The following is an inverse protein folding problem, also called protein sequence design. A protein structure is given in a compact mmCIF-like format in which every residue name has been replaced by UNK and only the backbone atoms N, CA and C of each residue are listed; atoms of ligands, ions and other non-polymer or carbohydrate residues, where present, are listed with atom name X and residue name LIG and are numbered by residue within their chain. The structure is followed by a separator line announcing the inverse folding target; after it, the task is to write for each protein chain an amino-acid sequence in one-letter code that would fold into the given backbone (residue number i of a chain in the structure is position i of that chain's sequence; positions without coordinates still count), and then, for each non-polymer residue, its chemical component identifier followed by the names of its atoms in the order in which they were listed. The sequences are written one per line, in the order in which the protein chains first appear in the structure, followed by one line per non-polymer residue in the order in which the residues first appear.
data_IF_145491846774
#
_entry.id   IF_145491846774
#
_cell.length_a   1.000
_cell.length_b   1.000
_cell.length_c   1.000
_cell.angle_alpha   90.00
_cell.angle_beta   90.00
_cell.angle_gamma   90.00
#
_symmetry.space_group_name_H-M   'P 1'
#
loop_
_entity.id
_entity.type
_entity.pdbx_description
1 polymer ?
#
# COMPACT_ATOMS: atom_id res chain seq x y z
N UNK A 1 50.44 47.32 61.95
CA UNK A 1 49.58 47.93 61.85
C UNK A 1 48.82 48.10 60.65
N UNK A 2 48.23 49.09 60.14
CA UNK A 2 47.23 49.32 59.33
C UNK A 2 47.49 48.88 57.31
N UNK A 3 48.54 48.93 57.30
CA UNK A 3 49.02 47.88 56.52
C UNK A 3 49.24 46.55 55.79
N UNK A 4 49.47 46.00 57.18
CA UNK A 4 49.57 44.17 57.46
C UNK A 4 47.27 44.61 57.12
N UNK A 5 46.94 44.72 57.95
CA UNK A 5 45.74 44.66 57.58
C UNK A 5 44.78 44.77 56.46
N UNK A 6 45.70 45.66 56.06
CA UNK A 6 45.38 46.24 54.23
C UNK A 6 45.42 44.91 52.96
N UNK A 7 47.08 44.50 53.36
CA UNK A 7 47.42 43.55 52.67
C UNK A 7 46.79 42.20 53.11
N UNK A 8 46.44 41.87 54.19
CA UNK A 8 46.14 40.64 54.69
C UNK A 8 44.39 40.22 53.76
N UNK A 9 43.65 41.24 54.23
CA UNK A 9 42.35 41.51 53.38
C UNK A 9 42.75 41.11 51.31
N UNK A 10 43.80 42.17 51.12
CA UNK A 10 43.34 42.29 49.63
C UNK A 10 44.30 40.94 49.40
N UNK A 11 45.03 39.87 50.26
CA UNK A 11 45.19 38.52 49.80
C UNK A 11 43.99 37.86 49.87
N UNK A 12 43.40 37.79 50.83
CA UNK A 12 41.79 36.97 51.22
C UNK A 12 41.16 37.22 49.54
N UNK A 13 40.81 38.67 49.38
CA UNK A 13 39.91 38.41 48.53
C UNK A 13 40.49 38.34 46.45
N UNK A 14 41.89 37.99 46.79
CA UNK A 14 42.77 37.20 45.85
C UNK A 14 42.36 35.76 45.57
N UNK A 15 42.41 35.23 46.79
CA UNK A 15 42.48 33.80 47.36
C UNK A 15 40.94 33.38 47.20
N UNK A 16 40.18 34.17 47.23
CA UNK A 16 38.87 33.88 47.38
C UNK A 16 37.94 34.05 45.45
N UNK A 17 38.56 35.03 45.42
CA UNK A 17 38.71 35.26 43.44
C UNK A 17 39.33 34.25 42.59
N UNK A 18 40.50 33.81 43.24
CA UNK A 18 41.10 32.75 42.87
C UNK A 18 40.03 31.01 42.48
N UNK A 19 39.58 30.91 44.13
CA UNK A 19 38.82 30.19 44.34
C UNK A 19 37.73 29.61 43.64
N UNK A 20 36.88 31.27 43.65
CA UNK A 20 36.10 31.12 42.56
C UNK A 20 35.52 30.70 41.32
N UNK A 21 37.16 31.40 40.70
CA UNK A 21 37.34 30.60 38.82
C UNK A 21 37.31 29.80 39.07
N UNK A 22 38.05 29.10 40.13
CA UNK A 22 39.07 27.39 40.03
C UNK A 22 37.24 26.80 40.26
N UNK A 23 36.28 27.16 40.25
CA UNK A 23 35.12 26.35 40.83
C UNK A 23 34.43 26.70 39.42
N UNK A 24 34.06 27.82 38.91
CA UNK A 24 33.83 28.10 37.84
C UNK A 24 34.43 26.97 36.65
N UNK A 25 35.80 27.37 36.57
CA UNK A 25 36.02 25.95 35.89
C UNK A 25 35.57 24.57 35.67
N UNK A 26 35.53 24.60 36.98
CA UNK A 26 35.52 23.27 37.50
C UNK A 26 34.03 22.40 36.38
N UNK A 27 32.63 23.56 36.85
CA UNK A 27 31.39 23.54 36.52
C UNK A 27 32.00 23.89 34.95
N UNK A 28 32.53 24.47 34.50
CA UNK A 28 32.33 24.49 32.98
C UNK A 28 32.80 23.46 32.69
N UNK A 29 34.08 22.73 32.85
CA UNK A 29 34.53 22.07 31.92
C UNK A 29 33.36 20.19 32.64
N UNK A 30 32.80 20.25 33.69
CA UNK A 30 31.82 19.29 33.92
C UNK A 30 30.75 19.16 32.94
N UNK A 31 30.41 20.57 32.57
CA UNK A 31 29.46 20.77 31.88
C UNK A 31 29.48 20.45 30.38
N UNK A 32 31.11 20.96 29.89
CA UNK A 32 31.79 20.50 28.62
C UNK A 32 31.61 18.92 28.20
N UNK A 33 32.04 18.66 29.19
CA UNK A 33 31.86 16.79 29.24
C UNK A 33 30.92 16.10 28.85
N UNK A 34 29.34 16.98 29.59
CA UNK A 34 28.37 16.71 29.49
C UNK A 34 27.60 16.86 27.79
N UNK A 35 28.45 17.91 27.71
CA UNK A 35 27.67 18.39 26.05
C UNK A 35 28.12 17.44 25.03
N UNK A 36 29.59 17.39 25.37
CA UNK A 36 29.88 16.20 24.55
C UNK A 36 29.79 15.02 24.43
N UNK A 37 29.19 14.09 25.85
CA UNK A 37 29.01 13.01 25.74
C UNK A 37 27.02 13.23 25.09
N UNK A 38 26.60 13.92 25.35
CA UNK A 38 25.01 14.61 24.66
C UNK A 38 25.48 14.55 23.07
N UNK A 39 26.57 15.42 22.39
CA UNK A 39 26.43 15.20 21.08
C UNK A 39 27.06 14.08 20.56
N UNK A 40 28.33 13.43 21.12
CA UNK A 40 28.32 12.08 20.98
C UNK A 40 26.63 11.09 20.67
N UNK A 41 25.84 11.03 21.87
CA UNK A 41 24.25 9.91 21.96
C UNK A 41 23.57 10.63 20.70
N UNK A 42 23.30 11.79 20.35
CA UNK A 42 22.73 12.91 19.34
C UNK A 42 23.24 11.88 17.76
N UNK A 43 25.07 12.56 17.78
CA UNK A 43 25.03 11.58 16.30
C UNK A 43 24.98 10.33 16.43
N UNK A 44 24.99 9.78 17.55
CA UNK A 44 24.85 7.91 17.55
C UNK A 44 22.67 7.44 17.06
N UNK A 45 22.27 8.48 17.39
CA UNK A 45 20.22 8.45 17.42
C UNK A 45 20.34 8.98 15.92
N UNK A 46 21.02 9.69 15.37
CA UNK A 46 21.01 10.84 13.88
C UNK A 46 21.78 9.68 13.10
N UNK A 47 22.48 8.91 13.16
CA UNK A 47 22.97 7.71 12.29
C UNK A 47 21.88 6.64 11.92
N UNK A 48 21.28 6.35 13.48
CA UNK A 48 20.22 5.31 13.62
C UNK A 48 19.13 5.73 12.97
N UNK A 49 18.79 6.90 12.98
CA UNK A 49 17.72 7.42 12.52
C UNK A 49 17.81 7.21 11.00
N UNK A 50 18.70 7.91 10.49
CA UNK A 50 19.42 7.69 8.55
C UNK A 50 19.08 6.17 8.35
N UNK A 51 19.54 5.02 9.10
CA UNK A 51 19.39 3.84 8.94
C UNK A 51 17.91 3.10 8.60
N UNK A 52 17.46 3.62 9.77
CA UNK A 52 16.03 2.98 10.38
C UNK A 52 15.56 4.19 8.81
N UNK A 53 15.36 5.20 8.66
CA UNK A 53 14.81 5.66 7.19
C UNK A 53 15.30 5.02 5.83
N UNK A 54 16.05 4.73 5.55
CA UNK A 54 16.58 4.14 4.06
C UNK A 54 15.92 2.98 4.39
N UNK A 55 16.12 2.14 5.20
CA UNK A 55 15.27 0.84 5.68
C UNK A 55 14.42 0.41 5.57
N UNK A 56 13.38 1.88 5.86
CA UNK A 56 12.17 1.74 5.78
C UNK A 56 11.32 2.34 4.44
N UNK A 57 12.51 3.57 3.63
CA UNK A 57 11.46 3.79 2.61
C UNK A 57 12.36 2.64 1.33
N UNK A 58 13.05 1.89 1.92
CA UNK A 58 13.36 0.55 0.64
C UNK A 58 12.39 -0.58 0.73
N UNK A 59 11.97 -0.34 1.94
CA UNK A 59 10.52 -1.92 2.63
C UNK A 59 9.11 -1.14 1.90
N UNK A 60 9.19 0.31 1.91
CA UNK A 60 7.88 1.22 1.22
C UNK A 60 8.08 0.40 -0.58
N UNK A 61 9.54 1.17 -0.83
CA UNK A 61 9.49 0.77 -2.36
C UNK A 61 8.97 -0.60 -2.80
N UNK A 62 9.51 -1.82 -2.13
CA UNK A 62 8.99 -3.03 -2.00
C UNK A 62 8.14 -3.81 -1.66
N UNK A 63 7.37 -3.01 -0.66
CA UNK A 63 5.33 -3.25 -0.66
C UNK A 63 4.70 -2.71 -2.25
N UNK A 64 4.99 -1.70 -2.29
CA UNK A 64 4.39 -0.94 -2.90
C UNK A 64 5.13 -2.09 -4.35
N UNK A 65 6.07 -2.34 -5.02
CA UNK A 65 6.19 -2.98 -6.05
C UNK A 65 5.21 -4.40 -6.02
N UNK A 66 5.65 -4.93 -4.81
CA UNK A 66 4.79 -7.03 -4.28
C UNK A 66 3.32 -5.77 -4.61
N UNK A 67 2.91 -4.93 -4.61
CA UNK A 67 1.23 -4.60 -4.30
C UNK A 67 0.79 -4.46 -6.09
N UNK A 68 1.79 -3.81 -6.96
CA UNK A 68 1.87 -3.99 -8.40
C UNK A 68 1.93 -4.58 -8.77
N UNK A 69 2.32 -5.91 -8.19
CA UNK A 69 2.63 -7.50 -9.11
C UNK A 69 1.11 -8.09 -8.60
N UNK A 70 0.68 -7.78 -7.16
CA UNK A 70 -0.52 -8.89 -7.36
C UNK A 70 -1.96 -8.15 -7.76
N UNK A 71 -1.80 -6.79 -8.24
CA UNK A 71 -2.75 -6.03 -8.57
C UNK A 71 -2.72 -6.86 -10.38
N UNK A 72 -1.50 -6.70 -10.83
CA UNK A 72 -1.81 -7.44 -12.30
C UNK A 72 -2.25 -8.83 -12.17
N UNK A 73 -1.72 -9.40 -11.57
CA UNK A 73 -2.25 -11.06 -10.88
C UNK A 73 -3.46 -11.13 -10.74
N UNK A 74 -4.08 -10.35 -10.30
CA UNK A 74 -5.80 -10.19 -9.85
C UNK A 74 -6.91 -9.89 -11.27
N UNK A 75 -5.79 -8.98 -12.06
CA UNK A 75 -6.68 -8.10 -12.91
C UNK A 75 -6.70 -9.06 -14.00
N UNK A 76 -5.56 -9.78 -14.51
CA UNK A 76 -4.86 -10.97 -15.22
C UNK A 76 -6.21 -11.64 -15.21
N UNK A 77 -6.52 -12.43 -13.81
CA UNK A 77 -7.27 -13.60 -13.56
C UNK A 77 -8.53 -13.18 -14.22
N UNK A 78 -8.74 -11.57 -13.88
CA UNK A 78 -10.55 -11.34 -13.82
C UNK A 78 -10.70 -11.21 -14.98
N UNK A 79 -9.82 -10.82 -16.26
CA UNK A 79 -10.05 -10.63 -17.41
C UNK A 79 -10.08 -12.36 -17.95
N UNK A 80 -9.10 -13.33 -17.44
CA UNK A 80 -9.44 -14.73 -17.91
C UNK A 80 -10.81 -15.19 -17.32
N UNK A 81 -11.06 -14.88 -16.17
CA UNK A 81 -12.44 -15.19 -15.93
C UNK A 81 -13.82 -14.50 -16.97
N UNK A 82 -13.83 -13.45 -17.20
CA UNK A 82 -14.86 -12.54 -18.02
C UNK A 82 -14.62 -13.39 -19.11
N UNK A 83 -13.06 -13.39 -19.85
CA UNK A 83 -13.52 -13.88 -20.88
C UNK A 83 -14.33 -15.48 -21.17
N UNK A 84 -13.98 -16.50 -20.17
CA UNK A 84 -14.53 -17.69 -20.03
C UNK A 84 -16.16 -17.56 -20.03
N UNK A 85 -16.17 -16.25 -19.12
CA UNK A 85 -18.18 -15.91 -18.91
C UNK A 85 -18.51 -15.95 -20.32
N UNK A 86 -17.98 -15.05 -21.31
CA UNK A 86 -18.41 -14.08 -21.88
C UNK A 86 -18.54 -15.53 -23.27
N UNK A 87 -17.52 -16.06 -23.37
CA UNK A 87 -17.91 -17.35 -24.14
C UNK A 87 -18.52 -18.43 -23.88
N UNK A 88 -18.87 -18.56 -22.71
CA UNK A 88 -19.75 -19.79 -22.48
C UNK A 88 -21.49 -19.09 -22.84
N UNK A 89 -21.53 -17.57 -22.77
CA UNK A 89 -22.43 -17.40 -22.47
C UNK A 89 -22.71 -17.39 -24.04
N UNK A 90 -21.89 -16.47 -25.14
CA UNK A 90 -21.93 -16.89 -26.46
C UNK A 90 -22.17 -18.05 -26.81
N UNK A 91 -21.86 -19.62 -26.24
CA UNK A 91 -21.81 -20.69 -26.73
C UNK A 91 -23.75 -21.18 -26.19
N UNK A 92 -23.93 -20.97 -25.19
CA UNK A 92 -25.17 -20.95 -24.36
C UNK A 92 -26.25 -20.17 -25.70
N UNK A 93 -25.93 -19.27 -25.92
CA UNK A 93 -26.82 -18.35 -26.70
C UNK A 93 -26.87 -19.02 -28.51
N UNK A 94 -26.18 -19.64 -28.67
CA UNK A 94 -26.18 -19.79 -30.14
C UNK A 94 -26.49 -21.78 -30.04
N UNK A 95 -26.30 -22.13 -28.85
CA UNK A 95 -27.29 -23.65 -28.44
C UNK A 95 -28.75 -23.15 -28.62
N UNK A 96 -29.29 -22.10 -27.53
CA UNK A 96 -30.66 -21.87 -27.67
C UNK A 96 -30.92 -21.13 -29.26
N UNK A 97 -30.43 -20.37 -29.71
CA UNK A 97 -30.87 -20.40 -31.44
C UNK A 97 -31.00 -21.57 -31.91
N UNK A 98 -30.03 -22.03 -32.32
CA UNK A 98 -30.01 -23.90 -32.83
C UNK A 98 -31.74 -24.53 -32.30
N UNK A 99 -31.39 -24.85 -31.17
CA UNK A 99 -33.18 -24.92 -30.50
C UNK A 99 -34.55 -24.39 -30.92
N UNK A 100 -34.29 -23.66 -31.16
CA UNK A 100 -35.38 -21.97 -31.24
C UNK A 100 -35.61 -22.53 -33.12
N UNK A 101 -34.33 -22.77 -33.81
CA UNK A 101 -35.07 -23.04 -34.95
C UNK A 101 -35.53 -24.47 -35.29
N UNK A 102 -34.76 -25.25 -34.75
CA UNK A 102 -35.51 -26.94 -34.63
C UNK A 102 -36.90 -26.71 -34.48
N UNK A 103 -37.49 -26.21 -33.18
CA UNK A 103 -38.53 -25.93 -32.77
C UNK A 103 -39.52 -25.52 -33.91
N UNK A 104 -39.01 -24.29 -34.88
CA UNK A 104 -39.39 -23.47 -36.06
C UNK A 104 -39.87 -24.22 -37.19
N UNK A 105 -39.08 -24.84 -37.38
CA UNK A 105 -38.68 -25.93 -38.45
C UNK A 105 -40.07 -27.60 -38.14
N UNK A 106 -39.73 -27.69 -36.99
CA UNK A 106 -41.24 -28.71 -36.43
C UNK A 106 -42.58 -28.29 -36.58
N UNK A 107 -42.66 -27.02 -36.03
CA UNK A 107 -43.76 -26.45 -36.07
C UNK A 107 -44.13 -26.39 -37.97
N UNK A 108 -43.43 -25.54 -38.57
CA UNK A 108 -43.53 -25.44 -39.99
C UNK A 108 -44.42 -26.72 -40.62
N UNK A 109 -43.17 -28.12 -40.26
CA UNK A 109 -43.56 -29.23 -40.86
C UNK A 109 -45.07 -29.47 -40.52
N UNK A 110 -45.57 -29.93 -39.25
CA UNK A 110 -46.68 -29.99 -38.49
C UNK A 110 -47.69 -29.05 -39.08
N UNK A 111 -47.35 -27.76 -39.38
CA UNK A 111 -48.87 -26.90 -40.01
C UNK A 111 -48.74 -27.62 -41.35
N UNK A 112 -47.61 -27.54 -42.11
CA UNK A 112 -48.28 -28.17 -43.78
C UNK A 112 -48.80 -29.61 -43.41
N UNK A 113 -48.44 -30.59 -42.80
CA UNK A 113 -49.29 -31.58 -42.76
C UNK A 113 -50.56 -31.71 -42.31
N UNK A 114 -51.31 -30.32 -41.38
CA UNK A 114 -52.40 -29.97 -41.03
C UNK A 114 -53.08 -29.67 -42.30
N UNK A 115 -52.54 -28.57 -42.82
CA UNK A 115 -52.76 -28.42 -44.24
C UNK A 115 -52.75 -28.89 -45.37
N UNK A 116 -52.18 -29.97 -45.49
CA UNK A 116 -52.57 -31.23 -46.25
C UNK A 116 -53.62 -31.74 -46.50
N UNK A 117 -53.92 -31.89 -44.91
CA UNK A 117 -54.75 -32.75 -44.56
C UNK A 117 -56.05 -32.34 -44.39
N UNK A 118 -56.48 -31.05 -44.09
CA UNK A 118 -57.83 -30.32 -44.48
C UNK A 118 -57.83 -29.71 -46.17
N UNK A 119 -57.05 -30.01 -46.55
CA UNK A 119 -57.21 -29.78 -48.47
C UNK A 119 -57.91 -31.12 -49.22
N UNK A 120 -57.12 -32.56 -48.52
CA UNK A 120 -57.47 -33.77 -48.55
C UNK A 120 -58.91 -33.69 -48.43
N UNK A 121 -59.46 -33.04 -46.82
CA UNK A 121 -60.88 -33.84 -46.37
C UNK A 121 -61.80 -32.64 -47.25
N UNK A 122 -61.31 -31.60 -47.61
CA UNK A 122 -61.93 -30.62 -48.47
C UNK A 122 -62.43 -31.37 -49.82
N UNK A 123 -61.37 -31.65 -50.51
CA UNK A 123 -61.56 -32.54 -51.77
C UNK A 123 -62.51 -33.66 -51.43
N UNK A 124 -62.32 -34.53 -50.48
CA UNK A 124 -63.22 -35.50 -50.06
C UNK A 124 -64.93 -35.29 -50.05
N UNK A 125 -64.63 -34.19 -49.58
CA UNK A 125 -66.03 -33.49 -49.14
C UNK A 125 -67.07 -32.80 -50.35
N UNK A 126 -65.95 -32.43 -51.67
CA UNK A 126 -66.18 -31.92 -52.61
C UNK A 126 -67.03 -32.92 -53.84
N UNK A 127 -66.23 -34.63 -53.73
CA UNK A 127 -66.42 -35.10 -54.71
C UNK A 127 -67.77 -36.36 -54.44
#
# INVERSE_FOLDING_TARGET
GYRRAATDRLLEEIVDSFEEVWRDRADLQDKNERLESDIARYRDLETLLRKTLVTAERSAEELQEQARREADVVLAEARVEARKITQGAFAQREHLRAEASRIRALLRSALEVTDEQAGEDESAEAA
#
